data_IF_282053363918
#
_entry.id   IF_282053363918
#
_cell.length_a   1.000
_cell.length_b   1.000
_cell.length_c   1.000
_cell.angle_alpha   90.00
_cell.angle_beta   90.00
_cell.angle_gamma   90.00
#
_symmetry.space_group_name_H-M   'P 1'
#
loop_
_entity.id
_entity.type
_entity.pdbx_description
1 polymer ?
#
# COMPACT_ATOMS: atom_id res chain seq x y z
N UNK A 1 -0.01 -2.35 11.03
CA UNK A 1 0.26 -4.01 10.78
C UNK A 1 0.25 -4.40 9.75
N UNK A 2 1.21 -4.74 9.01
CA UNK A 2 1.26 -5.55 7.97
C UNK A 2 0.04 -6.88 7.90
N UNK A 3 -1.18 -6.90 6.57
CA UNK A 3 -2.10 -7.65 6.85
C UNK A 3 -1.68 -8.75 6.78
N UNK A 4 -0.85 -9.43 5.63
CA UNK A 4 0.13 -10.25 5.08
C UNK A 4 0.33 -11.55 5.96
N UNK A 5 0.73 -10.69 7.34
CA UNK A 5 1.31 -11.33 8.81
C UNK A 5 0.60 -12.79 8.92
N UNK A 6 -1.15 -12.09 9.48
CA UNK A 6 -2.37 -12.60 9.89
C UNK A 6 -3.35 -11.97 9.32
N UNK A 7 -4.64 -12.19 8.58
CA UNK A 7 -5.64 -11.40 8.18
C UNK A 7 -6.54 -12.09 8.61
N UNK A 8 -6.69 -13.14 9.43
CA UNK A 8 -8.14 -13.10 10.35
C UNK A 8 -8.85 -12.20 10.81
N UNK A 9 -10.51 -12.10 10.93
CA UNK A 9 -10.63 -11.48 11.09
C UNK A 9 -10.93 -10.93 12.63
N UNK A 10 -10.46 -11.97 13.40
CA UNK A 10 -10.38 -11.27 15.19
C UNK A 10 -9.10 -11.07 15.35
N UNK A 11 -8.04 -11.55 14.61
CA UNK A 11 -6.91 -10.33 14.84
C UNK A 11 -6.91 -9.42 14.26
N UNK A 12 -7.52 -8.70 13.25
CA UNK A 12 -7.44 -7.37 12.87
C UNK A 12 -8.93 -6.48 13.60
N UNK A 13 -9.53 -7.07 13.93
CA UNK A 13 -10.55 -6.56 15.00
C UNK A 13 -10.21 -6.21 16.04
N UNK A 14 -9.22 -7.04 17.18
CA UNK A 14 -8.74 -6.85 18.07
C UNK A 14 -7.54 -5.44 18.03
N UNK A 15 -6.76 -5.51 16.94
CA UNK A 15 -5.89 -4.79 16.75
C UNK A 15 -6.66 -3.29 16.02
N UNK A 16 -7.54 -3.37 15.69
CA UNK A 16 -8.80 -1.96 15.37
C UNK A 16 -9.62 -1.40 16.64
N UNK A 17 -9.32 -2.60 17.29
CA UNK A 17 -10.24 -1.74 19.19
C UNK A 17 -8.83 -1.08 20.01
N UNK A 18 -7.82 -1.50 19.57
CA UNK A 18 -6.70 -0.39 19.80
C UNK A 18 -5.85 0.45 19.21
N UNK A 19 -6.67 0.52 18.38
CA UNK A 19 -6.38 1.83 17.41
C UNK A 19 -5.58 1.76 16.29
N UNK A 20 -4.99 0.63 16.05
CA UNK A 20 -3.80 0.27 15.12
C UNK A 20 -4.36 0.44 13.49
N UNK A 21 -2.92 1.17 12.55
CA UNK A 21 -3.37 1.20 11.50
C UNK A 21 -2.88 0.06 10.84
N UNK A 22 -3.02 -0.14 9.53
CA UNK A 22 -3.02 -1.65 8.79
C UNK A 22 -2.43 -1.18 7.50
N UNK A 23 -1.21 -1.65 7.00
CA UNK A 23 -0.92 -1.93 5.98
C UNK A 23 -1.19 -3.43 5.06
N UNK A 24 -1.93 -2.35 3.89
CA UNK A 24 -2.63 -3.75 3.09
C UNK A 24 -1.97 -4.05 1.88
N UNK A 25 -1.85 -5.09 0.89
CA UNK A 25 -1.25 -5.12 -0.27
C UNK A 25 -2.31 -5.92 -1.74
N UNK A 26 -3.34 -5.90 -0.97
CA UNK A 26 -4.86 -6.22 -1.96
C UNK A 26 -6.00 -5.57 -1.44
N UNK A 27 -6.69 -5.53 -2.31
CA UNK A 27 -8.36 -5.54 -2.27
C UNK A 27 -9.05 -5.96 -1.19
N UNK A 28 -9.00 -7.48 -1.58
CA UNK A 28 -9.31 -8.89 -0.31
C UNK A 28 -8.80 -8.19 1.11
N UNK A 29 -7.46 -7.80 1.23
CA UNK A 29 -6.85 -7.20 2.51
C UNK A 29 -7.59 -5.83 3.02
N UNK A 30 -8.27 -4.83 2.12
CA UNK A 30 -8.87 -3.69 2.59
C UNK A 30 -10.30 -4.42 2.87
N UNK A 31 -10.95 -5.24 2.26
CA UNK A 31 -12.53 -5.80 2.33
C UNK A 31 -12.31 -6.07 4.23
N UNK A 32 -11.30 -7.02 4.17
CA UNK A 32 -10.97 -7.76 5.97
C UNK A 32 -10.21 -6.75 7.08
N UNK A 33 -9.69 -5.89 6.29
CA UNK A 33 -9.54 -4.77 7.67
C UNK A 33 -11.05 -3.67 7.72
N UNK A 34 -12.01 -3.56 6.76
CA UNK A 34 -12.87 -2.55 7.01
C UNK A 34 -14.11 -3.67 7.31
N UNK A 35 -14.26 -4.44 7.27
CA UNK A 35 -15.13 -5.74 7.76
C UNK A 35 -14.87 -5.92 9.41
N UNK A 36 -13.36 -5.98 10.06
CA UNK A 36 -12.88 -5.96 11.20
C UNK A 36 -13.68 -4.66 11.83
N UNK A 37 -13.14 -3.81 11.39
CA UNK A 37 -13.37 -2.46 12.13
C UNK A 37 -12.56 -0.97 12.19
N UNK A 38 -11.64 -1.53 11.20
CA UNK A 38 -10.56 -1.03 11.03
C UNK A 38 -11.02 0.23 10.67
N UNK A 39 -10.02 1.77 10.75
CA UNK A 39 -10.42 3.17 10.32
C UNK A 39 -9.91 3.26 9.23
N UNK A 40 -10.38 3.50 8.08
CA UNK A 40 -10.13 3.59 6.55
C UNK A 40 -8.90 4.89 6.59
N UNK A 41 -8.77 5.52 7.53
CA UNK A 41 -7.60 6.82 7.68
C UNK A 41 -6.34 6.14 8.19
N UNK A 42 -6.36 5.29 8.60
CA UNK A 42 -4.92 4.31 8.99
C UNK A 42 -4.71 3.30 8.11
N UNK A 43 -5.20 3.10 6.95
CA UNK A 43 -4.94 2.16 5.79
C UNK A 43 -4.11 2.38 5.11
N UNK A 44 -2.78 2.28 4.76
CA UNK A 44 -1.50 2.62 3.57
C UNK A 44 -1.91 1.26 2.99
N UNK A 45 -2.37 1.37 1.54
CA UNK A 45 -2.16 0.24 -0.13
C UNK A 45 -0.67 0.45 -0.20
N UNK A 46 0.02 -1.03 -0.06
CA UNK A 46 1.27 -0.64 -1.12
C UNK A 46 1.24 -2.29 -1.71
N UNK A 47 2.39 -2.61 -2.55
CA UNK A 47 2.53 -3.22 -3.51
C UNK A 47 2.00 -3.25 -4.86
N UNK A 48 3.00 -3.80 -5.77
CA UNK A 48 3.80 -3.35 -7.17
C UNK A 48 2.48 -3.76 -8.23
N UNK A 49 1.24 -4.33 -7.88
CA UNK A 49 0.64 -4.39 -8.79
C UNK A 49 -0.85 -4.56 -8.73
N UNK A 50 -1.25 -2.87 -8.25
CA UNK A 50 -2.61 -2.66 -7.31
C UNK A 50 -3.20 -2.65 -8.96
N UNK A 51 -4.46 -3.26 -8.80
CA UNK A 51 -5.37 -3.25 -10.41
C UNK A 51 -6.53 -1.50 -10.09
N UNK A 52 -6.85 -1.34 -10.97
CA UNK A 52 -7.60 -0.31 -11.04
C UNK A 52 -8.88 -0.61 -10.40
N UNK A 53 -9.64 -1.06 -10.32
CA UNK A 53 -10.33 -1.75 -9.24
C UNK A 53 -10.17 -1.56 -7.90
N UNK A 54 -9.23 -1.82 -7.25
CA UNK A 54 -8.68 -1.87 -6.10
C UNK A 54 -8.36 -0.55 -5.72
N UNK A 55 -7.51 0.51 -6.73
CA UNK A 55 -7.48 1.46 -6.50
C UNK A 55 -9.08 2.21 -6.40
N UNK A 56 -9.66 1.94 -7.23
CA UNK A 56 -10.89 2.54 -7.13
C UNK A 56 -11.76 2.00 -5.42
N UNK A 57 -11.77 1.08 -5.16
CA UNK A 57 -12.28 0.58 -4.52
C UNK A 57 -11.41 1.21 -3.10
N UNK A 58 -10.22 1.33 -3.05
CA UNK A 58 -9.59 2.43 -2.11
C UNK A 58 -9.41 3.65 -2.07
N UNK A 59 -9.67 4.16 -2.72
CA UNK A 59 -10.01 5.98 -2.74
C UNK A 59 -11.48 6.26 -2.51
N UNK A 60 -12.64 5.28 -3.21
CA UNK A 60 -13.91 5.35 -2.46
C UNK A 60 -13.87 4.98 -0.76
N UNK A 61 -13.24 4.05 -0.05
CA UNK A 61 -12.86 3.97 1.33
C UNK A 61 -12.32 5.21 1.75
N UNK A 62 -11.60 5.78 1.08
CA UNK A 62 -11.17 7.05 1.48
C UNK A 62 -9.61 6.90 2.28
N UNK A 63 -9.27 6.02 1.98
CA UNK A 63 -7.82 5.57 2.85
C UNK A 63 -6.80 6.11 2.77
N UNK A 64 -5.64 6.34 3.82
CA UNK A 64 -4.63 7.16 4.28
C UNK A 64 -4.09 7.80 3.06
N UNK A 65 -3.39 6.75 2.40
CA UNK A 65 -2.16 6.73 1.22
C UNK A 65 -2.27 5.68 0.33
N UNK A 66 -1.79 5.57 -0.73
CA UNK A 66 -1.33 4.80 -1.38
C UNK A 66 0.13 5.25 -2.06
N UNK A 67 1.06 3.47 -1.18
CA UNK A 67 2.22 3.61 -1.98
C UNK A 67 3.05 3.18 -2.83
N UNK A 68 2.82 4.63 -3.44
CA UNK A 68 3.57 3.41 -5.10
C UNK A 68 4.49 3.23 -5.41
N UNK A 69 4.56 2.43 -6.52
CA UNK A 69 5.67 1.67 -6.73
C UNK A 69 6.97 1.35 -8.23
N UNK A 70 5.52 2.55 -8.84
CA UNK A 70 6.69 2.68 -10.41
C UNK A 70 5.77 4.20 -10.75
N UNK A 71 6.14 4.65 -11.79
CA UNK A 71 5.60 5.38 -12.40
C UNK A 71 4.32 5.06 -13.62
N UNK A 72 4.17 3.59 -14.08
CA UNK A 72 2.96 3.39 -14.77
C UNK A 72 1.58 3.39 -13.71
N UNK A 73 1.88 3.14 -12.04
CA UNK A 73 1.30 2.46 -11.19
C UNK A 73 1.10 3.98 -10.74
N UNK A 74 1.63 5.14 -10.60
CA UNK A 74 1.47 6.75 -10.98
C UNK A 74 0.14 7.15 -11.73
N UNK A 75 0.44 6.86 -13.02
CA UNK A 75 -0.06 7.07 -14.39
C UNK A 75 -2.00 6.38 -13.56
N UNK A 76 -1.53 5.30 -14.02
CA UNK A 76 -2.97 4.52 -13.56
C UNK A 76 -3.29 5.14 -12.18
N UNK A 77 -3.40 5.08 -11.23
CA UNK A 77 -3.70 5.93 -10.06
C UNK A 77 -4.35 7.19 -10.21
N UNK A 78 -3.86 8.19 -10.78
CA UNK A 78 -4.26 9.69 -11.20
C UNK A 78 -5.35 9.24 -12.14
N UNK A 79 -5.27 8.41 -13.32
CA UNK A 79 -6.41 8.47 -13.98
C UNK A 79 -7.62 7.78 -13.75
N UNK A 80 -7.89 6.58 -12.75
CA UNK A 80 -8.66 5.99 -11.45
C UNK A 80 -9.37 7.41 -10.97
N UNK A 81 -8.34 8.06 -10.29
CA UNK A 81 -8.76 9.48 -9.41
C UNK A 81 -9.90 9.82 -9.64
N UNK A 82 -8.93 10.66 -11.12
CA UNK A 82 -10.15 11.69 -12.10
C UNK A 82 -11.12 10.90 -12.41
N UNK A 83 -11.45 9.98 -12.66
CA UNK A 83 -12.64 9.62 -12.90
C UNK A 83 -13.34 9.02 -11.83
N UNK A 84 -13.22 9.22 -10.27
CA UNK A 84 -13.81 9.52 -9.53
C UNK A 84 -14.20 10.82 -8.91
N UNK A 85 -13.50 12.00 -9.54
CA UNK A 85 -13.73 13.39 -9.07
C UNK A 85 -12.86 13.25 -7.56
N UNK A 86 -11.50 12.23 -7.62
CA UNK A 86 -10.92 12.74 -5.86
C UNK A 86 -9.44 13.09 -5.84
N UNK A 87 -8.79 13.27 -5.40
CA UNK A 87 -7.47 13.63 -5.18
C UNK A 87 -7.04 12.62 -4.62
N UNK A 88 -6.10 11.73 -5.32
CA UNK A 88 -5.14 10.61 -4.59
C UNK A 88 -4.49 10.40 -3.58
N UNK A 89 -3.92 10.59 -2.35
CA UNK A 89 -2.87 10.41 -0.97
C UNK A 89 -2.00 9.49 -1.59
N UNK A 90 -0.90 10.10 -2.00
CA UNK A 90 0.40 8.81 -2.27
C UNK A 90 1.43 9.23 -1.44
N UNK A 91 2.24 8.08 -1.27
CA UNK A 91 3.40 8.57 -0.97
C UNK A 91 4.47 7.38 -2.20
N UNK A 92 5.45 7.55 -2.40
CA UNK A 92 6.57 7.11 -3.34
C UNK A 92 7.28 6.07 -2.83
N UNK A 93 7.67 4.73 -3.13
CA UNK A 93 8.18 3.74 -2.03
C UNK A 93 9.61 3.69 -3.02
N UNK A 94 10.83 4.42 -1.87
CA UNK A 94 12.32 4.44 -2.82
C UNK A 94 12.82 3.83 -2.47
N UNK A 95 13.64 2.94 -3.41
CA UNK A 95 14.43 1.82 -2.86
C UNK A 95 15.96 2.63 -2.77
N UNK A 96 16.64 2.86 -1.29
CA UNK A 96 18.10 3.11 -0.97
C UNK A 96 18.92 2.76 -1.48
N UNK A 97 18.99 1.85 -2.13
CA UNK A 97 20.31 1.41 -2.35
C UNK A 97 20.90 0.67 -1.75
N UNK A 98 20.56 0.46 -0.22
CA UNK A 98 21.26 -0.03 1.08
C UNK A 98 21.24 -1.95 1.16
N UNK A 99 21.98 -2.78 1.08
CA UNK A 99 21.84 -4.28 1.01
C UNK A 99 21.41 -4.46 2.86
N UNK A 100 20.23 -5.27 2.85
CA UNK A 100 19.66 -5.61 3.86
C UNK A 100 20.47 -6.55 4.98
N UNK A 101 21.33 -7.07 4.35
CA UNK A 101 22.27 -7.95 4.99
C UNK A 101 21.23 -9.17 5.78
N UNK A 102 20.07 -9.80 4.62
CA UNK A 102 19.51 -10.61 5.59
C UNK A 102 19.27 -11.90 4.13
N UNK A 103 17.98 -12.41 4.53
CA UNK A 103 17.77 -13.73 3.58
C UNK A 103 17.44 -13.05 1.81
N UNK A 104 18.15 -13.07 1.10
CA UNK A 104 17.80 -12.74 -0.54
C UNK A 104 16.45 -12.75 -0.65
N UNK A 105 15.55 -13.69 -0.38
CA UNK A 105 13.94 -13.53 -0.97
C UNK A 105 13.49 -12.60 -0.23
N UNK A 106 13.67 -12.10 0.98
CA UNK A 106 12.99 -10.99 1.71
C UNK A 106 14.15 -9.82 1.46
N UNK A 107 15.01 -9.97 1.54
CA UNK A 107 15.83 -8.79 0.48
C UNK A 107 14.75 -7.47 -0.05
N UNK A 108 14.15 -6.69 -0.03
CA UNK A 108 13.56 -5.89 -0.62
C UNK A 108 14.68 -4.55 -1.45
N UNK A 109 15.70 -4.17 -0.78
CA UNK A 109 16.14 -2.90 -0.50
C UNK A 109 17.52 -2.78 -2.30
N UNK A 110 17.52 -4.11 -2.41
CA UNK A 110 18.30 -4.06 -3.73
C UNK A 110 17.79 -3.45 -5.25
N UNK A 111 18.98 -2.95 -5.96
CA UNK A 111 18.68 -2.05 -7.42
C UNK A 111 17.49 -3.24 -8.10
N UNK A 112 18.16 -4.04 -8.23
CA UNK A 112 17.30 -5.28 -8.91
C UNK A 112 15.81 -6.13 -8.65
N UNK A 113 15.32 -5.58 -7.44
CA UNK A 113 14.15 -5.87 -7.02
C UNK A 113 13.14 -4.75 -7.89
N UNK A 114 11.90 -5.65 -7.48
CA UNK A 114 10.96 -5.77 -8.72
C UNK A 114 9.93 -4.12 -7.79
N UNK A 115 10.91 -3.78 -6.71
CA UNK A 115 9.86 -2.92 -5.53
C UNK A 115 10.41 -1.55 -5.74
N UNK A 116 9.78 -0.60 -5.65
CA UNK A 116 9.97 1.13 -5.40
C UNK A 116 10.83 1.38 -6.44
N UNK A 117 10.80 3.08 -6.90
CA UNK A 117 11.63 3.91 -7.49
C UNK A 117 12.89 4.07 -6.82
N UNK A 118 13.90 4.02 -7.92
CA UNK A 118 15.41 4.12 -8.10
C UNK A 118 15.41 5.70 -7.03
N UNK A 119 16.01 5.72 -6.12
CA UNK A 119 16.26 7.27 -5.23
C UNK A 119 17.08 7.99 -5.77
N UNK A 120 17.90 7.63 -7.23
CA UNK A 120 18.11 8.72 -8.05
C UNK A 120 17.36 9.45 -8.97
N UNK A 121 15.59 8.98 -9.18
CA UNK A 121 14.86 9.45 -9.85
C UNK A 121 13.79 10.39 -9.20
N UNK A 122 13.98 10.18 -7.62
CA UNK A 122 12.82 10.91 -6.51
C UNK A 122 13.97 12.53 -6.26
N UNK A 123 13.25 12.96 -6.44
CA UNK A 123 13.78 14.60 -6.15
C UNK A 123 14.11 14.96 -4.39
N UNK A 124 14.94 15.85 -4.58
CA UNK A 124 15.92 15.90 -3.52
C UNK A 124 14.88 16.27 -2.38
#
# INVERSE_FOLDING_TARGET
>A
YAVKANSNLAVLNVLARVGAGFDIVSGGELERVLRAGGDPDKIVFSGVGKTANEMAAALKANIHCFNVESAAELELLNLVAGELDREAPIAIRVNPDVDAQTHPYISTGLKDNKFGVDITKAPA
#
